data_IF_516364174442
#
_entry.id   IF_516364174442
#
_cell.length_a   1.000
_cell.length_b   1.000
_cell.length_c   1.000
_cell.angle_alpha   90.00
_cell.angle_beta   90.00
_cell.angle_gamma   90.00
#
_symmetry.space_group_name_H-M   'P 1'
#
loop_
_entity.id
_entity.type
_entity.pdbx_description
1 polymer ?
#
# COMPACT_ATOMS: atom_id res chain seq x y z
N UNK A 1 1.85 -12.81 15.59
CA UNK A 1 0.40 -12.67 14.32
C UNK A 1 -0.16 -13.64 14.18
N UNK A 2 0.64 -14.53 12.94
CA UNK A 2 0.32 -15.62 12.75
C UNK A 2 -0.03 -17.07 13.40
N UNK A 3 1.03 -16.89 14.46
CA UNK A 3 0.51 -18.65 15.54
C UNK A 3 -1.24 -18.36 16.09
N UNK A 4 -1.72 -17.15 16.19
CA UNK A 4 -2.52 -16.92 17.20
C UNK A 4 -3.95 -16.36 15.81
N UNK A 5 -3.64 -16.66 14.98
CA UNK A 5 -4.80 -16.61 14.16
C UNK A 5 -4.86 -18.13 13.51
N UNK A 6 -4.08 -18.91 13.69
CA UNK A 6 -3.71 -20.63 13.22
C UNK A 6 -4.41 -21.24 14.33
N UNK A 7 -4.47 -20.81 15.75
CA UNK A 7 -4.90 -21.27 16.82
C UNK A 7 -5.93 -21.09 17.69
N UNK A 8 -6.72 -20.33 16.49
CA UNK A 8 -7.82 -19.54 16.77
C UNK A 8 -8.18 -18.39 17.73
N UNK A 9 -6.83 -17.48 18.79
CA UNK A 9 -7.41 -17.22 19.44
C UNK A 9 -7.72 -15.82 18.59
N UNK A 10 -6.98 -15.44 17.55
CA UNK A 10 -7.26 -13.74 16.78
C UNK A 10 -8.10 -14.45 15.42
N UNK A 11 -9.26 -14.05 15.32
CA UNK A 11 -9.93 -14.01 13.94
C UNK A 11 -9.42 -13.36 12.94
N UNK A 12 -8.97 -12.31 13.22
CA UNK A 12 -9.06 -11.20 12.05
C UNK A 12 -8.22 -9.83 12.84
N UNK A 13 -6.97 -9.52 12.07
CA UNK A 13 -6.71 -7.79 12.65
C UNK A 13 -6.09 -7.45 10.96
N UNK A 14 -5.99 -6.11 11.17
CA UNK A 14 -5.68 -5.09 10.45
C UNK A 14 -4.07 -4.44 10.19
N UNK A 15 -3.76 -4.49 9.18
CA UNK A 15 -1.97 -3.66 8.89
C UNK A 15 -2.72 -2.94 7.62
N UNK A 16 -0.92 -3.44 6.96
CA UNK A 16 -0.58 -2.83 5.53
C UNK A 16 -0.06 -3.77 5.08
N UNK A 17 0.58 -4.19 3.67
CA UNK A 17 1.69 -4.78 2.90
C UNK A 17 2.64 -3.46 3.18
N UNK A 18 3.86 -4.06 3.66
CA UNK A 18 5.01 -2.83 3.65
C UNK A 18 5.47 -3.25 2.27
N UNK A 19 5.78 -4.21 1.88
CA UNK A 19 6.55 -4.20 -0.07
C UNK A 19 6.00 -2.95 -0.92
N UNK A 20 4.43 -3.20 -0.67
CA UNK A 20 3.49 -1.88 -1.47
C UNK A 20 4.05 -0.61 -1.46
N UNK A 21 4.21 -0.59 -0.02
CA UNK A 21 4.84 1.39 0.17
C UNK A 21 5.84 1.78 -0.48
N UNK A 22 6.72 0.66 -0.56
CA UNK A 22 7.94 0.67 -0.81
C UNK A 22 7.82 1.04 -2.58
N UNK A 23 6.94 -0.22 -3.15
CA UNK A 23 6.68 -0.25 -4.24
C UNK A 23 6.12 1.10 -4.79
N UNK A 24 5.05 1.48 -4.12
CA UNK A 24 4.14 2.90 -4.79
C UNK A 24 5.46 3.93 -4.47
N UNK A 25 6.10 4.02 -3.07
CA UNK A 25 6.90 5.12 -3.13
C UNK A 25 8.07 5.25 -4.41
N UNK A 26 8.34 4.45 -4.63
CA UNK A 26 9.39 4.12 -6.01
C UNK A 26 8.90 4.89 -7.27
N UNK A 27 7.80 4.60 -7.87
CA UNK A 27 6.80 4.75 -8.98
C UNK A 27 6.55 6.17 -8.85
N UNK A 28 6.22 6.69 -7.52
CA UNK A 28 5.80 8.30 -7.36
C UNK A 28 7.08 8.77 -7.31
N UNK A 29 8.79 8.53 -6.65
CA UNK A 29 9.65 9.33 -7.00
C UNK A 29 10.39 9.36 -8.54
N UNK A 30 10.14 8.13 -9.13
CA UNK A 30 10.50 8.29 -10.55
C UNK A 30 9.02 9.56 -11.63
N UNK A 31 7.87 9.14 -10.99
CA UNK A 31 7.18 10.24 -11.60
C UNK A 31 7.31 11.90 -11.28
N UNK A 32 8.16 11.72 -10.22
CA UNK A 32 8.43 13.54 -10.06
C UNK A 32 9.62 13.78 -10.44
N UNK A 33 10.92 12.47 -10.69
CA UNK A 33 11.80 12.71 -11.16
C UNK A 33 12.18 12.74 -12.59
N UNK A 34 11.05 12.72 -13.37
CA UNK A 34 10.53 12.55 -14.88
C UNK A 34 9.52 13.76 -15.40
N UNK A 35 9.02 14.38 -14.18
CA UNK A 35 7.80 15.71 -14.17
C UNK A 35 6.86 15.51 -14.66
N UNK A 36 6.07 14.08 -14.76
CA UNK A 36 4.82 13.54 -15.35
C UNK A 36 3.71 14.29 -13.61
N UNK A 37 4.50 13.92 -12.55
CA UNK A 37 3.20 14.77 -11.82
C UNK A 37 4.74 16.05 -10.75
N UNK A 38 4.41 16.85 -10.64
CA UNK A 38 4.32 17.86 -9.61
C UNK A 38 4.87 17.54 -8.15
N UNK A 39 3.25 16.74 -7.27
CA UNK A 39 3.31 16.51 -6.29
C UNK A 39 1.98 17.79 -5.87
N UNK A 40 1.45 18.07 -6.80
CA UNK A 40 -0.14 18.80 -6.50
C UNK A 40 -1.11 18.19 -6.23
N UNK A 41 -1.73 18.47 -5.15
CA UNK A 41 -3.15 17.96 -5.26
C UNK A 41 -4.17 18.01 -6.46
N UNK A 42 -4.70 16.86 -6.75
CA UNK A 42 -5.28 16.11 -7.86
C UNK A 42 -4.91 15.69 -8.96
N UNK A 43 -3.30 15.59 -9.20
CA UNK A 43 -2.63 14.90 -10.03
C UNK A 43 -2.38 13.50 -10.24
N UNK A 44 -2.42 12.85 -11.11
CA UNK A 44 -2.57 11.55 -10.96
C UNK A 44 -1.48 10.81 -11.48
N UNK A 45 -0.79 9.73 -11.19
CA UNK A 45 -0.15 9.11 -11.86
C UNK A 45 0.04 7.68 -11.92
N UNK A 46 0.65 6.45 -12.50
CA UNK A 46 0.41 5.07 -12.67
C UNK A 46 1.51 4.14 -11.80
N UNK A 47 1.13 3.44 -10.53
CA UNK A 47 2.33 2.85 -9.95
C UNK A 47 2.12 1.43 -10.40
N UNK A 48 2.68 1.09 -11.38
CA UNK A 48 2.83 -0.45 -11.95
C UNK A 48 1.49 -1.51 -11.92
N UNK A 49 1.35 -2.50 -10.52
CA UNK A 49 1.08 -3.05 -10.45
C UNK A 49 -0.42 -2.55 -9.24
N UNK A 50 0.17 -1.74 -8.93
CA UNK A 50 -0.68 -1.33 -7.90
C UNK A 50 -2.06 0.00 -8.65
N UNK A 51 -1.85 0.17 -9.87
CA UNK A 51 -2.93 1.02 -10.94
C UNK A 51 -2.53 2.26 -10.38
N UNK A 52 -3.82 3.21 -10.53
CA UNK A 52 -3.35 4.74 -10.39
C UNK A 52 -3.55 5.45 -9.31
N UNK A 53 -2.67 6.46 -8.82
CA UNK A 53 -3.17 7.09 -7.72
C UNK A 53 -2.70 8.54 -8.35
N UNK A 54 -3.61 9.23 -7.03
CA UNK A 54 -3.93 10.57 -6.81
C UNK A 54 -3.32 10.90 -5.69
N UNK A 55 -2.98 12.67 -6.29
CA UNK A 55 -2.10 13.31 -5.03
C UNK A 55 -2.57 13.59 -4.09
N UNK A 56 -2.92 13.93 -3.08
CA UNK A 56 -3.89 14.46 -1.76
C UNK A 56 -3.22 15.54 -1.97
N UNK A 57 -3.74 16.27 -0.22
CA UNK A 57 -3.27 17.36 -0.09
C UNK A 57 -1.81 16.87 0.73
N UNK A 58 -1.36 18.11 0.71
CA UNK A 58 0.00 18.70 1.21
C UNK A 58 1.01 17.10 0.64
N UNK A 59 0.72 16.56 -0.84
CA UNK A 59 1.59 16.11 -1.32
C UNK A 59 1.24 14.57 -1.16
N UNK A 60 0.71 14.04 -0.07
CA UNK A 60 0.15 12.92 0.22
C UNK A 60 -0.37 11.93 -0.52
N UNK A 61 -0.01 10.57 -1.05
CA UNK A 61 -0.55 9.56 -1.53
C UNK A 61 -0.66 8.51 -0.10
N UNK A 62 -2.20 8.35 -0.49
CA UNK A 62 -2.24 6.96 0.03
C UNK A 62 -2.69 5.54 -0.53
N UNK A 63 -1.92 4.99 -0.05
CA UNK A 63 -1.67 3.06 -0.66
C UNK A 63 -3.11 2.83 -0.72
N UNK A 64 -4.13 2.84 0.48
CA UNK A 64 -4.76 2.23 0.30
C UNK A 64 -5.65 2.17 1.66
N UNK A 65 -7.32 1.43 2.23
CA UNK A 65 -7.49 0.72 2.69
C UNK A 65 -6.45 -0.12 3.81
N UNK A 66 -6.39 -0.19 5.34
CA UNK A 66 -5.87 -1.57 5.51
C UNK A 66 -6.14 -2.70 4.94
N UNK A 67 -4.78 -3.65 5.17
CA UNK A 67 -5.04 -4.91 4.40
C UNK A 67 -5.59 -6.04 5.76
N UNK A 68 -6.72 -6.59 5.71
CA UNK A 68 -7.01 -7.27 6.57
C UNK A 68 -6.82 -8.93 6.43
N UNK A 69 -6.24 -9.63 7.89
CA UNK A 69 -5.22 -10.40 7.87
C UNK A 69 -6.26 -11.72 8.82
N UNK A 70 -6.72 -12.92 7.72
CA UNK A 70 -7.43 -13.59 8.36
C UNK A 70 -6.48 -15.20 8.31
N UNK A 71 -7.04 -16.45 8.54
CA UNK A 71 -6.69 -17.20 8.56
C UNK A 71 -6.60 -17.99 6.95
N UNK A 72 -7.52 -17.16 6.00
CA UNK A 72 -7.19 -17.86 4.87
C UNK A 72 -6.41 -16.85 4.42
N UNK A 73 -5.02 -16.05 4.28
CA UNK A 73 -4.29 -15.01 3.82
C UNK A 73 -3.56 -15.06 4.28
N UNK A 74 -3.17 -14.86 5.88
CA UNK A 74 -1.82 -14.89 6.47
C UNK A 74 -0.79 -15.96 6.23
N UNK A 75 -0.90 -16.30 5.23
CA UNK A 75 0.30 -17.47 4.56
C UNK A 75 0.73 -16.86 3.51
N UNK A 76 -0.06 -15.76 2.73
CA UNK A 76 0.77 -15.54 1.55
C UNK A 76 1.52 -14.06 2.05
N UNK A 77 1.63 -13.35 2.82
CA UNK A 77 2.32 -12.16 3.47
C UNK A 77 3.89 -12.91 4.54
N UNK A 78 4.66 -12.37 4.19
CA UNK A 78 5.76 -12.73 4.74
C UNK A 78 6.68 -11.56 5.41
N UNK A 79 6.79 -10.67 6.19
CA UNK A 79 7.10 -9.75 6.46
C UNK A 79 7.20 -10.00 8.68
#
# INVERSE_FOLDING_TARGET
MRQYVKDGTVKKFALWNPADIGYLAAFAGAALSSGQITGAEGEKFKAGKLGEYTVGADGEIVLGPPTEFTATNIDEFNF
#
